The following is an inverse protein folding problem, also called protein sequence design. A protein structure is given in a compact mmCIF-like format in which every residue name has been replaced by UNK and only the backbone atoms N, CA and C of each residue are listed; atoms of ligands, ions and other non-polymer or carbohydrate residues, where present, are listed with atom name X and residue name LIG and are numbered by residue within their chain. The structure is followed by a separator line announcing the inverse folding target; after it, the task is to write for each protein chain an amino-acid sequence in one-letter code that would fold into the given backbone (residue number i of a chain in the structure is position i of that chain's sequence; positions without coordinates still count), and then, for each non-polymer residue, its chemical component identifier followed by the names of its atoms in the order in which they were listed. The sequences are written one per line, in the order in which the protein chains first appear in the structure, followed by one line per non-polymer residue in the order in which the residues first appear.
data_IF_123881533631
#
_entry.id   IF_123881533631
#
_cell.length_a   1.000
_cell.length_b   1.000
_cell.length_c   1.000
_cell.angle_alpha   90.00
_cell.angle_beta   90.00
_cell.angle_gamma   90.00
#
_symmetry.space_group_name_H-M   'P 1'
#
loop_
_entity.id
_entity.type
_entity.pdbx_description
1 polymer ?
#
# COMPACT_ATOMS: atom_id res chain seq x y z
N UNK A 1 7.28 1.66 17.51
CA UNK A 1 5.35 1.43 17.72
C UNK A 1 4.91 0.83 16.70
N UNK A 2 4.45 0.49 15.82
CA UNK A 2 4.40 0.13 14.66
C UNK A 2 4.73 -1.56 14.51
N UNK A 3 5.92 -1.85 14.80
CA UNK A 3 5.92 -3.17 14.93
C UNK A 3 5.67 -3.96 16.05
N UNK A 4 4.49 -3.43 16.92
CA UNK A 4 4.01 -3.61 17.83
C UNK A 4 2.47 -4.60 16.91
N UNK A 5 2.40 -4.49 15.77
CA UNK A 5 1.40 -4.77 15.11
C UNK A 5 1.85 -5.90 13.91
N UNK A 6 3.05 -6.09 14.02
CA UNK A 6 4.17 -7.39 13.44
C UNK A 6 4.21 -8.47 14.16
N UNK A 7 4.43 -9.77 13.78
CA UNK A 7 5.11 -10.84 14.43
C UNK A 7 6.20 -10.53 14.22
N UNK A 8 6.87 -10.52 15.36
CA UNK A 8 8.83 -10.60 15.47
C UNK A 8 8.95 -12.12 15.39
N UNK A 9 9.81 -12.22 14.31
CA UNK A 9 10.52 -13.69 13.83
C UNK A 9 11.34 -13.62 15.68
N UNK A 10 11.30 -15.22 15.65
CA UNK A 10 12.30 -15.70 16.53
C UNK A 10 13.44 -15.68 16.10
N UNK A 11 14.31 -15.11 17.22
CA UNK A 11 16.13 -14.87 16.77
C UNK A 11 16.53 -13.25 15.70
N UNK A 12 17.99 -13.10 16.56
CA UNK A 12 18.41 -11.81 16.76
C UNK A 12 18.31 -11.33 14.93
N UNK A 13 18.32 -11.63 14.12
CA UNK A 13 18.60 -11.17 12.62
C UNK A 13 20.07 -11.19 12.01
N UNK A 14 20.70 -10.71 11.16
CA UNK A 14 21.55 -10.92 10.51
C UNK A 14 22.19 -9.24 10.57
N UNK A 15 23.41 -9.10 10.63
CA UNK A 15 23.94 -7.98 10.41
C UNK A 15 23.49 -7.17 9.42
N UNK A 16 23.19 -5.96 9.38
CA UNK A 16 22.73 -5.14 8.25
C UNK A 16 23.48 -5.31 6.94
N UNK A 17 24.80 -5.00 6.49
CA UNK A 17 25.95 -5.51 5.63
C UNK A 17 25.42 -6.62 4.87
N UNK A 18 25.22 -7.72 6.02
CA UNK A 18 24.96 -9.00 4.98
C UNK A 18 23.33 -8.87 4.75
N UNK A 19 22.60 -8.48 4.92
CA UNK A 19 21.20 -8.82 4.33
C UNK A 19 21.48 -7.55 3.27
N UNK A 20 22.22 -6.48 3.49
CA UNK A 20 22.07 -5.66 2.09
C UNK A 20 22.64 -6.60 0.85
N UNK A 21 23.87 -7.29 1.07
CA UNK A 21 24.54 -8.10 -0.05
C UNK A 21 23.72 -9.51 -0.41
N UNK A 22 22.94 -9.97 0.53
CA UNK A 22 21.90 -10.49 0.61
C UNK A 22 20.43 -10.54 -0.89
N UNK A 23 20.41 -9.05 -0.87
CA UNK A 23 19.53 -8.65 -1.28
C UNK A 23 19.86 -8.10 -2.42
N UNK A 24 20.98 -7.20 -2.82
CA UNK A 24 21.38 -7.65 -3.71
C UNK A 24 21.78 -8.55 -4.60
N UNK A 25 22.05 -9.55 -4.31
CA UNK A 25 22.08 -11.42 -5.18
C UNK A 25 20.70 -11.45 -5.58
N UNK A 26 19.61 -11.35 -4.61
CA UNK A 26 18.26 -11.80 -5.13
C UNK A 26 17.61 -10.15 -6.12
N UNK A 27 18.17 -9.23 -6.67
CA UNK A 27 17.74 -8.30 -7.08
C UNK A 27 18.19 -8.93 -8.24
N UNK A 28 19.50 -9.18 -8.62
CA UNK A 28 19.95 -9.36 -10.07
C UNK A 28 19.03 -10.25 -10.20
N UNK A 29 18.83 -11.70 -9.81
CA UNK A 29 17.96 -12.00 -10.11
C UNK A 29 16.86 -12.53 -10.75
N UNK A 30 16.25 -11.14 -10.00
CA UNK A 30 14.91 -10.77 -10.55
C UNK A 30 14.85 -9.33 -12.00
N UNK A 31 15.92 -8.80 -11.91
CA UNK A 31 15.88 -7.88 -12.96
C UNK A 31 15.42 -8.47 -14.54
N UNK A 32 15.43 -9.84 -14.33
CA UNK A 32 15.35 -10.68 -16.08
C UNK A 32 13.97 -10.46 -15.56
N UNK A 33 13.08 -10.20 -14.75
CA UNK A 33 11.51 -10.27 -14.82
C UNK A 33 11.41 -8.75 -15.28
N UNK A 34 10.58 -8.58 -16.28
CA UNK A 34 10.15 -7.28 -16.57
C UNK A 34 8.78 -6.19 -15.56
N UNK A 35 9.71 -5.38 -14.87
CA UNK A 35 9.24 -4.59 -13.55
C UNK A 35 7.69 -3.79 -14.10
N UNK A 36 7.57 -4.09 -15.32
CA UNK A 36 6.26 -3.52 -15.20
C UNK A 36 6.07 -4.15 -17.37
N UNK A 37 5.06 -4.81 -17.91
CA UNK A 37 4.47 -5.08 -19.17
C UNK A 37 4.28 -3.87 -19.87
N UNK A 38 4.70 -3.46 -20.97
CA UNK A 38 4.16 -2.68 -21.65
C UNK A 38 2.91 -2.91 -22.19
N UNK A 39 1.77 -1.68 -22.18
CA UNK A 39 0.29 -2.33 -22.47
C UNK A 39 -0.06 -3.54 -23.23
N UNK A 40 0.89 -3.61 -24.47
CA UNK A 40 1.33 -4.61 -25.35
C UNK A 40 1.04 -5.80 -25.34
N UNK A 41 1.88 -5.99 -23.96
CA UNK A 41 2.12 -7.73 -23.54
C UNK A 41 1.58 -8.12 -22.76
N UNK A 42 0.15 -7.87 -22.16
CA UNK A 42 -0.43 -7.95 -21.13
C UNK A 42 -1.87 -8.69 -21.26
N UNK A 43 -1.64 -8.92 -22.83
CA UNK A 43 -3.10 -9.96 -23.32
C UNK A 43 -2.20 -11.32 -23.02
N UNK A 44 -1.15 -11.46 -23.90
CA UNK A 44 -0.37 -12.74 -23.80
C UNK A 44 0.22 -13.34 -22.79
N UNK A 45 0.46 -12.47 -21.35
CA UNK A 45 0.69 -12.81 -20.08
C UNK A 45 -0.64 -13.31 -19.34
N UNK A 46 -1.67 -12.67 -19.64
CA UNK A 46 -3.07 -12.91 -18.55
C UNK A 46 -3.44 -14.66 -18.14
N UNK A 47 -3.16 -15.10 -19.55
CA UNK A 47 -3.54 -16.46 -19.92
C UNK A 47 -2.68 -17.77 -19.17
N UNK A 48 -1.08 -17.18 -19.49
CA UNK A 48 -0.35 -17.93 -18.82
C UNK A 48 -0.10 -17.59 -16.80
N UNK A 49 -0.77 -16.30 -16.61
CA UNK A 49 -0.78 -15.93 -15.43
C UNK A 49 -2.06 -16.22 -14.57
N UNK A 50 -3.27 -16.76 -15.81
CA UNK A 50 -4.13 -17.80 -15.00
C UNK A 50 -4.00 -18.98 -14.75
N UNK A 51 -3.04 -19.36 -15.08
CA UNK A 51 -2.24 -20.60 -15.01
C UNK A 51 -1.72 -21.11 -13.68
N UNK A 52 -1.13 -19.97 -13.43
CA UNK A 52 -0.51 -19.83 -12.40
C UNK A 52 -1.19 -19.72 -11.09
N UNK A 53 -2.19 -19.06 -10.86
CA UNK A 53 -2.97 -18.87 -10.26
C UNK A 53 -2.86 -17.78 -8.97
N UNK A 54 -2.71 -17.78 -7.94
CA UNK A 54 -2.29 -17.17 -6.73
C UNK A 54 -0.72 -17.16 -6.48
N UNK A 55 0.28 -18.20 -7.29
CA UNK A 55 1.37 -18.26 -6.58
C UNK A 55 2.64 -17.27 -7.13
N UNK A 56 2.52 -16.38 -7.37
CA UNK A 56 3.07 -15.07 -7.84
C UNK A 56 3.36 -14.04 -6.33
N UNK A 57 2.03 -13.76 -5.62
CA UNK A 57 1.24 -12.87 -4.84
C UNK A 57 2.27 -13.74 -3.63
N UNK A 58 1.96 -15.42 -3.33
CA UNK A 58 2.81 -16.14 -2.68
C UNK A 58 4.00 -16.13 -2.62
N UNK A 59 4.20 -15.64 -3.79
CA UNK A 59 6.00 -15.46 -3.51
C UNK A 59 6.46 -14.23 -3.52
N UNK A 60 5.74 -13.29 -3.60
CA UNK A 60 6.48 -11.86 -3.04
C UNK A 60 6.03 -11.73 -1.56
N UNK A 61 4.86 -12.74 -0.71
CA UNK A 61 4.95 -12.47 0.51
C UNK A 61 5.65 -13.16 1.01
N UNK A 62 6.39 -14.14 0.60
CA UNK A 62 7.09 -15.41 1.29
C UNK A 62 8.52 -14.31 1.20
N UNK A 63 9.00 -13.76 -0.09
CA UNK A 63 10.10 -13.28 -0.20
C UNK A 63 10.39 -12.15 0.97
N UNK A 64 9.19 -11.40 1.24
CA UNK A 64 8.66 -10.38 2.64
C UNK A 64 9.25 -11.13 3.54
N UNK A 65 8.35 -12.23 4.20
CA UNK A 65 8.75 -12.70 5.58
C UNK A 65 10.36 -13.17 4.91
N UNK A 66 10.40 -13.67 4.08
CA UNK A 66 11.83 -14.23 4.15
C UNK A 66 13.13 -12.84 4.77
N UNK A 67 12.65 -11.65 3.98
CA UNK A 67 13.36 -10.54 4.24
C UNK A 67 13.04 -10.01 5.97
N UNK A 68 12.12 -9.76 6.18
CA UNK A 68 11.72 -9.47 7.55
C UNK A 68 12.05 -10.68 8.59
N UNK A 69 12.71 -11.90 8.50
CA UNK A 69 12.96 -12.72 9.36
C UNK A 69 14.68 -12.44 9.24
N UNK A 70 15.35 -12.00 8.04
CA UNK A 70 16.73 -11.51 7.93
C UNK A 70 16.86 -10.38 8.88
N UNK A 71 16.38 -9.54 8.99
CA UNK A 71 16.17 -7.93 9.95
C UNK A 71 16.57 -8.28 11.14
N UNK A 72 17.77 -7.55 11.86
CA UNK A 72 17.98 -7.01 13.25
C UNK A 72 16.69 -6.37 13.59
N UNK A 73 16.07 -6.57 15.36
CA UNK A 73 15.44 -5.65 16.11
C UNK A 73 15.44 -4.68 15.37
N UNK A 74 16.65 -3.54 15.77
CA UNK A 74 16.36 -2.18 15.12
C UNK A 74 16.13 -1.85 13.85
N UNK A 75 16.64 -2.68 12.71
CA UNK A 75 16.22 -2.62 11.68
C UNK A 75 14.99 -3.13 11.51
N UNK A 76 14.18 -3.96 11.81
CA UNK A 76 12.61 -4.29 11.91
C UNK A 76 12.10 -3.21 12.45
N UNK A 77 12.32 -2.01 13.66
CA UNK A 77 11.47 -1.18 14.30
C UNK A 77 11.79 0.16 13.41
N UNK A 78 13.08 -0.13 12.32
CA UNK A 78 13.23 1.37 11.55
C UNK A 78 12.49 1.22 10.38
N UNK A 79 12.39 -0.45 9.89
CA UNK A 79 11.00 -0.31 8.64
C UNK A 79 9.91 -1.29 9.20
N UNK A 80 9.36 -1.12 9.85
CA UNK A 80 8.21 -1.72 10.63
C UNK A 80 7.48 -0.88 9.63
N UNK A 81 6.95 0.35 9.71
CA UNK A 81 6.02 1.73 9.19
C UNK A 81 5.85 0.89 7.73
N UNK A 82 7.40 1.02 6.49
CA UNK A 82 6.91 0.29 5.39
C UNK A 82 5.96 -1.17 5.37
N UNK A 83 6.90 -1.92 6.29
CA UNK A 83 5.90 -3.47 5.79
C UNK A 83 4.55 -3.59 6.80
N UNK A 84 4.38 -2.85 7.85
CA UNK A 84 2.94 -2.42 7.77
C UNK A 84 2.21 -1.71 6.92
N UNK A 85 2.58 -0.82 6.29
CA UNK A 85 1.99 0.03 5.03
C UNK A 85 1.42 -1.25 4.20
N UNK A 86 2.71 -2.26 3.65
CA UNK A 86 2.61 -2.85 2.67
C UNK A 86 1.24 -4.15 3.23
N UNK A 87 1.39 -4.72 4.41
CA UNK A 87 -0.07 -5.22 5.30
C UNK A 87 -1.30 -4.85 5.33
N UNK A 88 -1.24 -3.21 5.05
CA UNK A 88 -2.58 -2.95 5.02
C UNK A 88 -3.40 -2.57 4.01
N UNK A 89 -3.04 -3.82 2.61
CA UNK A 89 -3.55 -3.94 1.63
C UNK A 89 -4.34 -5.52 1.78
N UNK A 90 -3.54 -6.36 2.02
CA UNK A 90 -4.08 -7.22 2.36
C UNK A 90 -5.18 -7.41 3.71
N UNK A 91 -4.75 -6.55 4.43
CA UNK A 91 -5.76 -6.58 5.70
C UNK A 91 -7.57 -5.80 5.44
N UNK A 92 -7.16 -5.12 4.83
CA UNK A 92 -8.26 -4.20 4.00
C UNK A 92 -9.07 -5.01 2.99
N UNK A 93 -8.64 -6.25 2.31
CA UNK A 93 -8.78 -7.05 1.52
C UNK A 93 -9.81 -7.88 2.26
N UNK A 94 -8.98 -8.86 3.48
CA UNK A 94 -9.57 -9.33 4.06
C UNK A 94 -11.05 -9.32 4.61
N UNK A 95 -11.35 -7.87 5.29
CA UNK A 95 -12.28 -7.08 6.04
C UNK A 95 -13.10 -7.05 4.64
N UNK A 96 -12.92 -6.92 3.76
CA UNK A 96 -13.89 -6.89 2.53
C UNK A 96 -14.53 -8.42 2.21
N UNK A 97 -13.58 -8.94 2.28
CA UNK A 97 -13.95 -10.60 1.90
C UNK A 97 -14.82 -11.39 3.18
N UNK A 98 -14.34 -10.82 4.61
CA UNK A 98 -15.24 -11.22 5.59
C UNK A 98 -16.95 -10.50 5.43
N UNK A 99 -17.21 -9.34 4.68
CA UNK A 99 -18.06 -8.61 5.05
C UNK A 99 -19.30 -9.79 3.63
N UNK A 100 -18.63 -10.08 2.55
CA UNK A 100 -19.22 -10.94 1.77
C UNK A 100 -19.13 -12.22 2.10
N UNK A 101 -18.95 -12.51 3.11
CA UNK A 101 -18.41 -14.47 3.76
C UNK A 101 -17.52 -15.01 3.55
N UNK A 102 -16.86 -14.77 2.35
CA UNK A 102 -15.97 -15.85 1.94
C UNK A 102 -14.52 -16.28 2.71
N UNK A 103 -14.80 -16.65 3.82
CA UNK A 103 -13.73 -17.08 4.77
C UNK A 103 -12.46 -18.10 4.31
N UNK A 104 -12.54 -18.56 3.22
CA UNK A 104 -11.68 -19.19 2.22
C UNK A 104 -10.90 -18.50 1.90
N UNK A 105 -11.47 -17.54 1.47
CA UNK A 105 -10.60 -16.20 0.96
C UNK A 105 -10.04 -15.24 1.85
N UNK A 106 -10.65 -15.19 2.96
CA UNK A 106 -10.48 -14.73 4.41
C UNK A 106 -8.77 -14.91 4.72
N UNK A 107 -9.29 -16.64 5.10
CA UNK A 107 -7.90 -17.53 5.39
C UNK A 107 -6.81 -17.33 4.47
N UNK A 108 -6.66 -17.34 3.11
CA UNK A 108 -5.90 -17.15 1.94
C UNK A 108 -5.59 -15.99 1.88
N UNK A 109 -6.01 -15.35 2.31
CA UNK A 109 -5.25 -13.80 2.61
C UNK A 109 -4.31 -13.61 3.86
N UNK A 110 -4.72 -13.86 4.49
CA UNK A 110 -4.25 -14.21 5.68
C UNK A 110 -2.99 -14.60 6.10
N UNK A 111 -2.89 -15.90 5.32
CA UNK A 111 -1.46 -16.92 4.93
C UNK A 111 -0.49 -16.10 4.95
N UNK A 112 0.74 -16.57 5.66
CA UNK A 112 2.17 -15.74 5.29
C UNK A 112 2.01 -14.33 5.71
N UNK A 113 0.46 -13.68 6.64
CA UNK A 113 0.52 -12.17 7.17
C UNK A 113 1.73 -12.06 7.97
N UNK A 114 2.79 -10.64 7.77
CA UNK A 114 3.50 -10.26 9.14
C UNK A 114 2.34 -9.94 10.38
N UNK A 115 1.40 -9.59 10.19
CA UNK A 115 0.38 -9.05 10.87
C UNK A 115 0.29 -9.93 12.56
N UNK A 116 0.55 -9.32 13.60
CA UNK A 116 -0.33 -9.90 14.72
C UNK A 116 -0.88 -10.73 15.12
N UNK A 117 -0.89 -11.99 15.72
CA UNK A 117 -1.76 -12.78 15.61
C UNK A 117 -3.38 -12.43 16.33
N UNK A 118 -3.25 -11.81 17.47
CA UNK A 118 -4.25 -11.24 17.99
C UNK A 118 -5.24 -10.36 16.95
N UNK A 119 -4.94 -9.68 15.36
CA UNK A 119 -5.40 -8.58 14.72
C UNK A 119 -6.25 -9.69 13.87
N UNK A 120 -5.51 -10.86 13.21
CA UNK A 120 -5.44 -11.81 12.28
C UNK A 120 -6.51 -12.68 13.15
N UNK A 121 -7.13 -13.44 14.10
CA UNK A 121 -7.87 -13.62 15.31
C UNK A 121 -9.20 -13.13 14.87
N UNK A 122 -9.20 -11.55 14.84
CA UNK A 122 -9.61 -10.88 14.96
C UNK A 122 -10.69 -10.63 13.86
N UNK A 123 -9.82 -10.40 12.56
CA UNK A 123 -10.44 -10.69 11.24
C UNK A 123 -11.15 -11.81 10.78
N UNK A 124 -10.00 -13.06 11.15
CA UNK A 124 -10.61 -14.26 11.13
C UNK A 124 -12.51 -15.06 11.75
N UNK A 125 -12.50 -14.11 12.74
CA UNK A 125 -13.53 -15.25 14.00
C UNK A 125 -14.92 -14.63 12.57
N UNK A 126 -15.55 -16.07 12.24
CA UNK A 126 -16.85 -16.04 12.02
C UNK A 126 -18.28 -16.02 12.32
N UNK A 127 -17.46 -16.62 13.87
CA UNK A 127 -19.00 -15.98 14.78
C UNK A 127 -19.37 -14.87 14.96
N UNK A 128 -18.60 -13.83 14.73
CA UNK A 128 -19.20 -12.30 15.08
C UNK A 128 -19.85 -11.64 13.64
N UNK A 129 -20.66 -10.66 13.50
CA UNK A 129 -20.83 -9.54 12.57
C UNK A 129 -19.49 -8.84 12.07
N UNK A 130 -19.67 -7.90 10.88
CA UNK A 130 -18.84 -7.39 10.29
C UNK A 130 -18.69 -5.72 11.53
N UNK A 131 -19.51 -5.44 11.61
CA UNK A 131 -19.68 -4.12 12.40
C UNK A 131 -19.10 -4.14 13.50
N UNK A 132 -19.11 -5.68 14.68
CA UNK A 132 -18.63 -6.07 15.64
C UNK A 132 -17.23 -6.46 15.52
N UNK A 133 -16.78 -7.05 14.97
CA UNK A 133 -15.22 -7.07 14.39
C UNK A 133 -14.77 -5.90 14.11
N UNK A 134 -14.88 -4.57 12.87
CA UNK A 134 -14.95 -3.82 13.27
C UNK A 134 -14.81 -2.85 14.78
N UNK A 135 -15.30 -3.09 15.19
CA UNK A 135 -15.48 -2.42 17.06
C UNK A 135 -13.89 -3.46 17.59
N UNK A 136 -13.75 -4.47 17.35
CA UNK A 136 -12.88 -5.32 18.31
C UNK A 136 -11.69 -4.36 17.62
N UNK A 137 -11.59 -4.53 16.11
CA UNK A 137 -10.01 -4.41 15.51
C UNK A 137 -9.73 -2.79 15.78
N UNK A 138 -10.66 -1.75 16.38
CA UNK A 138 -10.80 -0.23 15.83
C UNK A 138 -10.02 -0.27 17.73
N UNK A 139 -11.07 -1.24 18.54
CA UNK A 139 -10.30 -1.07 19.86
C UNK A 139 -9.09 -1.46 19.84
N UNK A 140 -8.54 -2.38 19.57
CA UNK A 140 -7.35 -3.35 19.58
C UNK A 140 -5.62 -2.03 19.23
N UNK A 141 -6.38 -1.54 17.92
CA UNK A 141 -5.39 -0.38 17.26
C UNK A 141 -5.19 0.63 17.95
N UNK A 142 -6.42 0.92 18.45
CA UNK A 142 -6.39 2.07 19.63
C UNK A 142 -5.63 2.37 20.62
N UNK A 143 -5.28 0.98 20.89
CA UNK A 143 -4.07 1.15 21.98
C UNK A 143 -2.55 1.35 22.02
N UNK A 144 -2.46 1.36 20.74
CA UNK A 144 -0.89 1.80 20.28
C UNK A 144 -0.87 2.47 19.01
N UNK A 145 -2.04 2.90 18.12
CA UNK A 145 -2.23 3.95 17.59
C UNK A 145 -3.68 5.27 17.52
N UNK A 146 -3.41 6.05 17.91
CA UNK A 146 -4.54 7.27 17.90
C UNK A 146 -5.08 7.18 17.28
N UNK A 147 -6.60 7.64 16.66
CA UNK A 147 -7.16 7.60 15.84
C UNK A 147 -7.99 6.72 15.22
N UNK A 148 -7.69 5.03 15.25
CA UNK A 148 -8.77 4.26 15.35
C UNK A 148 -9.55 3.71 16.13
N UNK A 149 -9.99 4.30 16.99
CA UNK A 149 -11.44 4.16 17.39
C UNK A 149 -12.85 4.53 16.43
N UNK A 150 -13.53 3.57 16.76
CA UNK A 150 -15.19 3.78 16.16
C UNK A 150 -15.05 3.49 14.70
N UNK A 151 -14.36 2.37 14.33
CA UNK A 151 -14.44 1.79 12.89
C UNK A 151 -15.68 1.24 12.42
N UNK A 152 -16.70 1.15 13.91
CA UNK A 152 -17.84 0.50 13.64
C UNK A 152 -18.54 1.79 13.15
N UNK A 153 -18.69 2.71 13.00
CA UNK A 153 -19.28 4.48 12.87
C UNK A 153 -19.08 4.44 11.52
N UNK A 154 -17.81 4.39 11.08
CA UNK A 154 -17.21 4.85 10.18
C UNK A 154 -18.02 3.56 8.86
N UNK A 155 -18.37 2.47 9.43
CA UNK A 155 -18.76 1.37 8.59
C UNK A 155 -20.32 1.86 8.25
N UNK A 156 -20.81 2.51 9.24
CA UNK A 156 -22.17 2.62 9.55
C UNK A 156 -22.38 3.49 8.55
N UNK A 157 -21.52 4.52 8.27
CA UNK A 157 -21.94 6.22 7.57
C UNK A 157 -21.81 5.43 6.39
N UNK A 158 -20.37 5.08 5.93
CA UNK A 158 -19.63 5.01 4.88
C UNK A 158 -19.84 3.75 4.11
N UNK A 159 -20.11 2.41 5.03
CA UNK A 159 -19.54 1.32 4.31
C UNK A 159 -18.02 0.65 4.38
N UNK A 160 -17.82 -0.51 4.58
CA UNK A 160 -16.06 -0.88 4.19
C UNK A 160 -15.91 -0.03 3.65
N UNK A 161 -15.84 0.71 2.39
CA UNK A 161 -14.83 1.42 2.13
C UNK A 161 -14.57 2.48 2.41
N UNK A 162 -15.24 3.43 3.20
CA UNK A 162 -14.62 4.53 4.37
C UNK A 162 -13.93 3.49 5.60
N UNK A 163 -13.72 2.70 6.03
CA UNK A 163 -13.20 1.65 6.87
C UNK A 163 -11.61 1.79 6.35
N UNK A 164 -11.60 1.17 4.76
CA UNK A 164 -10.37 1.34 3.99
C UNK A 164 -9.60 2.51 4.18
N UNK A 165 -10.35 3.64 3.84
CA UNK A 165 -9.50 4.59 3.53
C UNK A 165 -9.19 5.21 4.93
N UNK A 166 -10.17 5.09 6.08
CA UNK A 166 -9.37 5.55 7.40
C UNK A 166 -8.76 4.76 8.11
N UNK A 167 -8.36 3.43 7.75
CA UNK A 167 -7.39 2.78 8.21
C UNK A 167 -5.95 3.22 7.85
N UNK A 168 -6.54 3.37 6.25
CA UNK A 168 -5.10 4.36 5.42
C UNK A 168 -4.52 5.05 6.27
N UNK A 169 -5.57 6.13 6.32
CA UNK A 169 -5.30 7.49 6.46
C UNK A 169 -4.55 8.08 7.68
N UNK A 170 -5.37 7.26 8.98
CA UNK A 170 -5.01 7.11 10.11
C UNK A 170 -3.70 6.71 10.10
N UNK A 171 -3.14 5.66 9.45
CA UNK A 171 -1.81 5.14 9.49
C UNK A 171 -0.83 5.73 9.06
N UNK A 172 -0.79 6.33 7.27
CA UNK A 172 -0.27 6.92 7.35
C UNK A 172 0.24 8.59 7.77
N UNK A 173 -0.89 9.41 8.09
CA UNK A 173 -1.02 10.39 8.88
C UNK A 173 -0.17 10.19 10.38
N UNK A 174 0.18 8.94 10.99
CA UNK A 174 0.97 8.76 11.96
C UNK A 174 1.89 8.72 11.61
N UNK A 175 2.74 7.95 10.63
CA UNK A 175 3.99 7.26 10.15
C UNK A 175 4.58 9.09 9.94
N UNK A 176 4.04 9.93 8.97
CA UNK A 176 4.42 10.84 8.58
C UNK A 176 4.81 11.54 9.96
N UNK A 177 3.91 11.56 10.70
CA UNK A 177 4.25 12.70 11.95
C UNK A 177 5.64 12.18 13.38
N UNK A 178 5.93 10.67 12.80
CA UNK A 178 7.18 10.02 13.48
C UNK A 178 8.37 10.35 12.98
N UNK A 179 9.33 10.75 13.40
CA UNK A 179 10.99 10.63 13.07
C UNK A 179 11.23 9.49 12.39
N UNK A 180 11.17 9.59 10.82
CA UNK A 180 12.08 8.18 10.49
C UNK A 180 13.16 8.65 9.81
N UNK A 181 13.85 7.42 9.77
CA UNK A 181 15.42 7.38 8.86
C UNK A 181 14.95 8.12 7.52
N UNK A 182 15.81 9.22 7.38
CA UNK A 182 15.34 10.41 5.89
C UNK A 182 15.04 9.70 4.75
N UNK A 183 15.62 8.48 4.33
CA UNK A 183 15.56 7.83 2.70
C UNK A 183 13.42 7.29 3.04
N UNK A 184 13.13 6.74 4.35
CA UNK A 184 11.99 6.17 4.59
C UNK A 184 11.06 7.49 4.64
N UNK A 185 11.38 8.85 5.54
CA UNK A 185 10.57 9.90 5.57
C UNK A 185 10.33 10.51 3.90
N UNK A 186 11.51 10.63 3.53
CA UNK A 186 11.42 11.31 2.22
C UNK A 186 10.01 9.94 1.10
N UNK A 187 10.32 8.38 1.13
CA UNK A 187 9.21 7.96 0.95
C UNK A 187 7.83 8.34 1.35
N UNK A 188 7.36 8.23 2.20
CA UNK A 188 6.23 8.54 2.68
C UNK A 188 5.57 9.33 2.83
N UNK A 189 6.78 10.93 2.82
CA UNK A 189 5.92 12.15 2.19
C UNK A 189 5.41 12.04 0.51
N UNK A 190 6.39 11.65 0.12
CA UNK A 190 6.26 11.59 -1.51
C UNK A 190 4.95 10.39 -2.14
N UNK A 191 4.49 9.44 -1.12
CA UNK A 191 3.55 8.57 -0.78
C UNK A 191 1.89 9.24 -0.99
N UNK A 192 1.96 9.58 0.32
CA UNK A 192 1.26 10.44 1.16
C UNK A 192 0.80 11.58 -0.37
N UNK A 193 1.79 12.29 -0.88
CA UNK A 193 1.33 13.27 -1.71
C UNK A 193 0.26 12.40 -3.12
N UNK A 194 1.57 11.84 -3.92
CA UNK A 194 0.67 11.11 -4.60
C UNK A 194 -1.11 10.50 -4.60
N UNK A 195 -1.08 9.98 -3.43
CA UNK A 195 -2.47 9.52 -2.87
C UNK A 195 -3.16 10.40 -2.87
N UNK A 196 -2.96 11.57 -2.24
CA UNK A 196 -3.46 13.04 -1.91
C UNK A 196 -4.21 13.18 -3.14
N UNK A 197 -3.22 13.29 -4.11
CA UNK A 197 -3.42 14.07 -5.76
C UNK A 197 -4.21 12.92 -6.46
N UNK A 198 -4.16 11.25 -6.44
CA UNK A 198 -5.06 11.11 -7.15
C UNK A 198 -6.66 10.77 -6.47
N UNK A 199 -6.70 11.18 -5.42
CA UNK A 199 -7.92 10.97 -4.37
C UNK A 199 -8.67 12.31 -4.92
N UNK A 200 -7.98 13.89 -5.23
CA UNK A 200 -8.17 14.96 -5.50
C UNK A 200 -8.65 14.71 -7.13
N UNK A 201 -7.81 14.43 -7.80
CA UNK A 201 -8.33 13.95 -9.21
C UNK A 201 -9.93 13.02 -9.46
N UNK A 202 -9.83 11.78 -8.47
CA UNK A 202 -11.16 10.94 -8.48
C UNK A 202 -12.11 11.99 -8.45
N UNK A 203 -12.31 13.01 -7.22
CA UNK A 203 -13.07 13.80 -7.45
C UNK A 203 -13.29 14.55 -7.71
N UNK A 204 -12.75 15.46 -8.60
CA UNK A 204 -12.94 16.12 -9.65
C UNK A 204 -13.86 15.38 -10.56
N UNK A 205 -13.15 14.24 -11.09
CA UNK A 205 -14.07 13.32 -12.44
C UNK A 205 -14.92 12.94 -11.94
N UNK A 206 -15.46 12.34 -11.20
CA UNK A 206 -16.66 12.39 -10.35
C UNK A 206 -17.87 13.00 -10.02
N UNK A 207 -17.17 14.41 -9.88
CA UNK A 207 -18.51 15.32 -8.97
C UNK A 207 -19.08 14.51 -7.72
N UNK A 208 -18.10 14.34 -7.23
CA UNK A 208 -18.46 13.58 -5.72
C UNK A 208 -19.14 14.86 -4.93
N UNK A 209 -19.83 14.98 -4.46
CA UNK A 209 -20.94 15.79 -3.36
C UNK A 209 -19.78 16.22 -1.76
N UNK A 210 -19.49 14.39 -1.44
CA UNK A 210 -18.35 14.00 -0.17
C UNK A 210 -17.67 14.93 -0.16
N UNK A 211 -17.00 15.31 0.90
CA UNK A 211 -15.30 16.26 0.82
C UNK A 211 -14.29 15.20 0.92
N UNK A 212 -13.26 14.99 0.20
CA UNK A 212 -12.48 14.63 -0.09
C UNK A 212 -11.49 13.96 1.60
N UNK A 213 -11.03 13.21 1.90
CA UNK A 213 -10.31 12.97 2.69
C UNK A 213 -9.19 12.62 2.56
N UNK A 214 -8.42 14.00 2.77
CA UNK A 214 -6.61 14.18 2.49
C UNK A 214 -5.86 13.68 3.33
N UNK A 215 -4.87 13.20 3.42
CA UNK A 215 -4.08 12.60 4.51
C UNK A 215 -2.87 13.23 4.77
N UNK A 216 -2.99 13.58 5.94
CA UNK A 216 -1.74 14.84 6.46
C UNK A 216 0.02 14.40 6.23
N UNK A 217 0.83 15.11 6.42
CA UNK A 217 2.39 14.61 6.35
C UNK A 217 2.98 14.79 5.12
N UNK A 218 2.27 15.13 4.09
CA UNK A 218 3.00 15.34 2.74
C UNK A 218 3.73 16.33 2.86
N UNK A 219 4.01 16.69 1.45
CA UNK A 219 4.37 18.12 1.02
C UNK A 219 3.21 19.09 1.16
N UNK A 220 2.57 18.74 0.26
CA UNK A 220 1.11 19.16 -0.27
C UNK A 220 0.35 19.73 1.00
N UNK A 221 -0.01 20.81 1.48
CA UNK A 221 -0.69 20.73 2.83
C UNK A 221 -2.22 20.59 2.53
N UNK A 222 -3.04 20.44 3.58
CA UNK A 222 -4.77 19.78 3.12
C UNK A 222 -5.36 21.11 2.53
N UNK A 223 -4.43 22.23 3.32
CA UNK A 223 -5.23 23.52 2.89
C UNK A 223 -5.17 24.01 1.00
N UNK A 224 -3.32 23.61 0.88
CA UNK A 224 -3.39 23.77 -1.01
C UNK A 224 -3.96 22.68 -1.44
N UNK A 225 -4.77 21.43 -1.15
CA UNK A 225 -5.35 20.54 -1.81
C UNK A 225 -7.17 21.31 -2.02
N UNK A 226 -7.47 21.63 -1.00
CA UNK A 226 -8.93 21.94 -0.55
C UNK A 226 -8.92 23.27 -1.60
N UNK A 227 -7.26 24.19 -1.50
CA UNK A 227 -7.77 25.12 -2.81
C UNK A 227 -7.60 24.59 -4.47
N UNK A 228 -7.01 23.45 -4.93
CA UNK A 228 -7.58 23.09 -5.59
C UNK A 228 -8.42 22.56 -6.06
N UNK A 229 -9.23 21.75 -5.20
CA UNK A 229 -10.19 21.32 -5.48
C UNK A 229 -11.54 22.42 -5.45
N UNK A 230 -11.45 23.51 -5.18
CA UNK A 230 -11.76 24.94 -5.37
C UNK A 230 -11.62 25.70 -6.70
N UNK A 231 -10.77 24.81 -7.59
CA UNK A 231 -10.27 25.35 -9.08
C UNK A 231 -9.67 26.29 -9.28
N UNK A 232 -8.72 26.97 -7.87
CA UNK A 232 -7.28 27.86 -7.58
C UNK A 232 -6.53 27.03 -7.97
N UNK A 233 -5.45 27.64 -8.39
CA UNK A 233 -4.21 26.81 -8.49
C UNK A 233 -3.94 25.41 -9.27
N UNK A 234 -4.41 25.46 -10.74
CA UNK A 234 -4.23 24.32 -11.39
C UNK A 234 -2.51 24.35 -11.58
N UNK A 235 -2.47 25.36 -12.20
CA UNK A 235 -0.77 25.53 -12.63
C UNK A 235 0.17 25.00 -11.78
N UNK A 236 -0.14 25.01 -10.28
CA UNK A 236 0.57 24.40 -9.07
C UNK A 236 0.74 23.12 -8.85
N UNK A 237 -0.90 22.81 -8.96
CA UNK A 237 -0.96 21.24 -9.07
C UNK A 237 -0.46 20.56 -10.21
N UNK A 238 -0.26 20.71 -11.39
CA UNK A 238 0.33 20.31 -12.45
C UNK A 238 1.64 20.16 -12.32
N UNK A 239 2.21 20.99 -11.62
CA UNK A 239 3.51 21.18 -11.73
C UNK A 239 3.86 20.36 -10.78
N UNK A 240 3.14 19.89 -9.66
CA UNK A 240 3.38 18.76 -8.34
C UNK A 240 3.25 17.81 -9.25
N UNK A 241 2.12 17.32 -10.49
CA UNK A 241 2.28 16.21 -10.68
C UNK A 241 2.99 15.71 -11.90
N UNK A 242 3.54 16.89 -12.32
CA UNK A 242 4.64 16.65 -13.61
C UNK A 242 6.04 16.03 -12.62
N UNK A 243 6.26 17.06 -11.03
CA UNK A 243 7.23 16.63 -10.63
C UNK A 243 7.48 14.93 -9.65
N UNK A 244 6.26 14.50 -9.86
CA UNK A 244 5.76 13.31 -8.74
C UNK A 244 6.02 12.20 -9.89
N UNK A 245 5.33 12.21 -11.43
CA UNK A 245 5.53 11.50 -12.32
C UNK A 245 6.89 11.73 -13.11
N UNK A 246 7.73 12.51 -13.40
CA UNK A 246 8.60 12.86 -13.76
C UNK A 246 8.38 12.55 -15.21
N UNK A 247 7.32 12.98 -15.88
CA UNK A 247 6.07 13.44 -16.75
C UNK A 247 6.19 14.58 -17.08
N UNK A 248 5.81 15.15 -18.33
CA UNK A 248 5.41 17.09 -18.18
C UNK A 248 3.99 16.61 -19.12
N UNK A 249 3.82 15.91 -19.36
CA UNK A 249 2.22 15.55 -19.87
C UNK A 249 1.15 15.17 -18.81
N UNK A 250 0.17 15.85 -18.81
CA UNK A 250 -0.80 15.56 -17.74
C UNK A 250 -1.94 14.37 -18.22
N UNK A 251 -2.00 12.95 -17.32
CA UNK A 251 -2.91 12.20 -17.40
C UNK A 251 -4.27 12.86 -17.88
N UNK A 252 -4.89 11.80 -18.35
CA UNK A 252 -5.95 12.21 -19.22
C UNK A 252 -7.35 11.34 -17.99
N UNK A 253 -6.52 10.50 -17.90
CA UNK A 253 -7.54 9.63 -16.39
C UNK A 253 -7.26 9.42 -15.05
N UNK A 254 -7.94 9.04 -13.70
CA UNK A 254 -7.29 9.06 -13.25
C UNK A 254 -6.64 7.74 -12.68
N UNK A 255 -6.64 6.63 -13.79
CA UNK A 255 -6.27 5.13 -13.82
C UNK A 255 -4.56 5.19 -14.47
N UNK A 256 -4.42 6.27 -15.69
CA UNK A 256 -3.07 6.78 -16.70
C UNK A 256 -2.38 7.64 -15.12
N UNK A 257 -3.03 8.62 -14.42
CA UNK A 257 -2.67 8.89 -13.72
C UNK A 257 -1.56 8.55 -12.10
N UNK A 258 -2.19 7.12 -11.76
CA UNK A 258 -1.94 6.27 -10.77
C UNK A 258 -0.48 5.84 -11.79
N UNK A 259 -1.00 4.98 -13.29
CA UNK A 259 0.49 4.11 -13.69
C UNK A 259 1.65 5.38 -13.27
N UNK A 260 1.57 6.55 -13.69
CA UNK A 260 2.15 7.67 -14.55
C UNK A 260 2.92 7.75 -12.91
N UNK A 261 2.47 7.78 -11.59
CA UNK A 261 2.75 8.12 -10.27
C UNK A 261 3.63 6.75 -9.61
N UNK A 262 3.06 5.72 -10.32
CA UNK A 262 3.73 4.36 -9.97
C UNK A 262 5.07 4.36 -10.44
N UNK A 263 4.91 5.20 -11.77
CA UNK A 263 6.57 4.93 -12.99
C UNK A 263 7.54 5.65 -11.95
N UNK A 264 6.50 6.88 -11.39
CA UNK A 264 7.51 7.83 -10.90
C UNK A 264 8.04 7.66 -9.61
N UNK A 265 7.40 7.38 -8.74
CA UNK A 265 7.60 6.28 -7.28
C UNK A 265 8.88 5.25 -7.90
N UNK A 266 9.08 4.54 -8.56
CA UNK A 266 9.77 2.99 -8.57
C UNK A 266 11.28 4.27 -9.34
N UNK A 267 10.94 5.07 -10.37
CA UNK A 267 12.45 6.02 -10.68
C UNK A 267 12.73 6.32 -9.53
N UNK A 268 11.94 7.35 -8.12
CA UNK A 268 12.42 7.85 -7.31
C UNK A 268 13.19 6.64 -6.18
N UNK A 269 12.44 5.78 -5.89
CA UNK A 269 13.03 4.41 -5.35
C UNK A 269 14.63 3.98 -6.10
N UNK A 270 14.44 3.51 -7.40
CA UNK A 270 15.62 2.84 -7.66
C UNK A 270 16.55 4.02 -7.41
N UNK A 271 16.65 5.66 -7.92
CA UNK A 271 17.57 6.41 -7.31
C UNK A 271 18.12 6.36 -5.22
N UNK A 272 16.87 6.28 -4.73
CA UNK A 272 17.28 6.41 -3.42
C UNK A 272 18.01 4.88 -2.68
N UNK A 273 18.16 3.70 -3.99
CA UNK A 273 18.61 2.63 -3.95
C UNK A 273 19.99 3.07 -3.82
N UNK A 274 20.73 4.18 -4.37
CA UNK A 274 21.83 4.37 -4.97
C UNK A 274 22.80 4.89 -3.48
N UNK A 275 21.99 5.26 -2.72
CA UNK A 275 22.42 6.04 -0.97
C UNK A 275 23.40 4.72 -0.10
N UNK A 276 24.98 5.22 0.00
CA UNK A 276 25.52 4.56 0.48
C UNK A 276 24.95 3.82 1.38
N UNK A 277 24.04 4.32 2.78
CA UNK A 277 23.36 3.74 3.89
C UNK A 277 22.94 2.51 3.69
N UNK A 278 22.42 2.27 2.41
CA UNK A 278 21.95 0.82 1.97
C UNK A 278 20.35 1.32 2.35
N UNK A 279 19.77 1.94 3.19
CA UNK A 279 18.19 2.61 3.86
C UNK A 279 17.19 2.22 2.12
N UNK A 280 17.84 2.90 1.18
CA UNK A 280 16.81 3.39 0.27
C UNK A 280 16.94 1.47 -0.75
N UNK A 281 17.75 0.86 -0.44
CA UNK A 281 17.94 -0.16 -1.23
C UNK A 281 16.76 -1.35 -0.66
N UNK A 282 16.14 -1.21 0.78
CA UNK A 282 15.65 -1.79 1.38
C UNK A 282 14.21 -1.55 0.81
N UNK A 283 13.91 0.29 0.67
CA UNK A 283 12.74 0.99 0.51
C UNK A 283 12.51 0.34 -1.04
N UNK A 284 13.66 0.10 -1.77
CA UNK A 284 13.42 -0.34 -3.35
C UNK A 284 13.07 -1.40 -3.63
N UNK A 285 13.73 -2.55 -2.92
CA UNK A 285 13.12 -4.11 -2.55
C UNK A 285 11.71 -4.15 -2.39
N UNK A 286 11.31 -3.55 -1.41
CA UNK A 286 10.10 -3.81 -0.90
C UNK A 286 9.14 -3.29 -1.66
N UNK A 287 9.19 -2.16 -2.30
CA UNK A 287 8.44 -1.17 -3.10
C UNK A 287 8.60 -2.49 -4.60
N UNK A 288 9.46 -2.80 -4.94
CA UNK A 288 9.37 -3.74 -5.72
C UNK A 288 8.24 -4.77 -5.71
N UNK A 289 8.49 -5.59 -4.88
CA UNK A 289 7.94 -6.44 -3.93
C UNK A 289 6.24 -6.68 -4.31
N UNK A 290 5.84 -4.93 -3.93
CA UNK A 290 4.82 -4.44 -3.79
C UNK A 290 4.28 -4.38 -5.14
N UNK A 291 5.10 -4.07 -5.79
CA UNK A 291 4.59 -3.92 -7.40
C UNK A 291 4.01 -5.07 -8.04
N UNK A 292 5.25 -5.61 -8.19
CA UNK A 292 4.95 -7.28 -8.51
C UNK A 292 3.75 -8.08 -8.02
N UNK A 293 3.32 -8.10 -6.51
CA UNK A 293 1.98 -8.17 -5.98
C UNK A 293 0.87 -7.69 -6.63
N UNK A 294 1.21 -6.03 -7.04
CA UNK A 294 -0.15 -5.17 -7.65
C UNK A 294 -0.42 -5.49 -8.80
N UNK A 295 0.37 -5.36 -9.80
CA UNK A 295 1.30 -6.02 -11.27
C UNK A 295 -0.06 -7.45 -11.03
N UNK A 296 -0.06 -8.76 -11.34
CA UNK A 296 -0.51 -9.61 -10.57
C UNK A 296 -2.07 -9.54 -10.92
N UNK A 297 -2.66 -8.83 -9.77
CA UNK A 297 -4.02 -8.94 -9.43
C UNK A 297 -4.61 -8.16 -10.19
N UNK A 298 -3.80 -7.21 -10.80
CA UNK A 298 -4.57 -6.51 -12.03
C UNK A 298 -4.68 -7.26 -13.35
N UNK A 299 -3.34 -8.08 -13.62
CA UNK A 299 -3.13 -8.97 -14.88
C UNK A 299 -4.70 -9.65 -14.70
N UNK A 300 -4.90 -10.66 -13.94
CA UNK A 300 -5.47 -11.40 -13.34
C UNK A 300 -7.02 -10.91 -13.42
N UNK A 301 -7.66 -9.79 -12.97
CA UNK A 301 -8.86 -9.16 -13.62
C UNK A 301 -9.09 -8.76 -15.08
N UNK A 302 -7.97 -8.41 -15.78
CA UNK A 302 -8.32 -7.70 -17.02
C UNK A 302 -8.20 -9.20 -17.99
N UNK A 303 -7.78 -10.61 -17.23
CA UNK A 303 -7.76 -11.92 -18.35
C UNK A 303 -8.66 -12.83 -18.20
N UNK A 304 -9.81 -12.32 -17.25
CA UNK A 304 -11.26 -12.94 -16.97
C UNK A 304 -12.45 -12.02 -17.86
N UNK A 305 -12.97 -12.32 -18.70
CA UNK A 305 -13.42 -11.27 -19.64
C UNK A 305 -15.05 -11.40 -18.99
N UNK A 306 -15.13 -9.23 -18.69
CA UNK A 306 -16.14 -8.58 -17.96
C UNK A 306 -16.93 -9.13 -16.60
N UNK A 307 -16.79 -8.44 -15.92
CA UNK A 307 -17.74 -7.47 -15.10
C UNK A 307 -17.01 -6.13 -15.10
N UNK A 308 -17.78 -5.07 -15.71
CA UNK A 308 -18.09 -3.37 -15.52
C UNK A 308 -17.84 -3.64 -13.76
N UNK A 309 -16.66 -3.29 -13.14
CA UNK A 309 -16.19 -2.50 -11.87
C UNK A 309 -16.07 -1.07 -12.22
N UNK A 310 -16.97 0.02 -11.46
CA UNK A 310 -16.97 1.44 -11.49
C UNK A 310 -15.58 1.53 -10.53
N UNK A 311 -14.81 2.08 -10.84
CA UNK A 311 -13.18 2.62 -10.72
C UNK A 311 -12.85 2.88 -9.20
N UNK A 312 -13.37 2.10 -8.13
CA UNK A 312 -13.31 2.17 -6.87
C UNK A 312 -12.52 1.35 -6.28
N UNK A 313 -11.82 0.38 -6.81
CA UNK A 313 -11.07 -0.76 -6.27
C UNK A 313 -9.74 0.03 -5.79
N UNK A 314 -8.99 1.32 -5.88
CA UNK A 314 -8.07 1.26 -4.93
C UNK A 314 -7.68 2.83 -4.29
N UNK A 315 -8.74 3.14 -3.80
CA UNK A 315 -9.44 3.54 -2.83
C UNK A 315 -10.67 3.87 -2.25
N UNK A 316 -11.55 2.80 -2.30
CA UNK A 316 -12.52 2.21 -1.72
C UNK A 316 -12.57 0.95 -1.03
#
# INVERSE_FOLDING_TARGET
MLNLFLQNPEGKGYPFPYVLARIRGRRSRRKERPTMPEAATVAETAETRLEQGDAPLAAARAERNWLWSQLEPDMRNAFAPLVFYHELKPLALAIRRREVRQWDQVAAIMEGSLLVTPLLLLVADDRIGTKEALERIGRFMQRILPGFGHLEDVYLTGGIGAVEGRILNVTLGLIAAHSLQPGLQTFFIRLIDMLNLLTLFRHQRWRSETVPSFVPGGRISTKRLNSWQGGRGAAERDACVAALTGSGALPESPSELEEEFMRGMTRFCRRLSRDPDGIGLLVEYLWSLYLEARYWRLSVKQGGVVRTIPGEELMA
#
